data_IF_946696760033
#
_entry.id   IF_946696760033
#
_cell.length_a   1.000
_cell.length_b   1.000
_cell.length_c   1.000
_cell.angle_alpha   90.00
_cell.angle_beta   90.00
_cell.angle_gamma   90.00
#
_symmetry.space_group_name_H-M   'P 1'
#
loop_
_entity.id
_entity.type
_entity.pdbx_description
1 polymer ?
#
# COMPACT_ATOMS: atom_id res chain seq x y z
N UNK A 1 -0.63 -3.96 20.67
CA UNK A 1 -1.64 -2.86 20.83
C UNK A 1 -1.36 -2.35 19.20
N UNK A 2 -2.90 -2.03 18.57
CA UNK A 2 -3.17 -2.26 16.94
C UNK A 2 -3.29 -0.33 17.16
N UNK A 3 -2.29 0.27 16.34
CA UNK A 3 -2.24 1.91 15.97
C UNK A 3 -3.26 2.65 15.25
N UNK A 4 -4.67 2.11 15.86
CA UNK A 4 -5.73 2.05 14.89
C UNK A 4 -6.71 2.97 16.09
N UNK A 5 -6.91 4.00 14.82
CA UNK A 5 -7.81 4.92 16.05
C UNK A 5 -9.26 4.46 16.19
N UNK A 6 -9.82 3.28 15.93
CA UNK A 6 -11.19 2.72 16.33
C UNK A 6 -10.45 1.19 16.16
N UNK A 7 -11.69 0.59 16.46
CA UNK A 7 -11.80 -0.73 16.13
C UNK A 7 -11.81 -1.65 15.13
N UNK A 8 -11.89 -2.65 15.02
CA UNK A 8 -11.90 -3.52 13.55
C UNK A 8 -13.51 -3.07 13.30
N UNK A 9 -14.20 -3.49 14.23
CA UNK A 9 -15.54 -3.67 14.02
C UNK A 9 -16.32 -2.16 13.33
N UNK A 10 -16.20 -1.34 14.45
CA UNK A 10 -16.31 0.13 13.92
C UNK A 10 -15.92 0.42 12.22
N UNK A 11 -14.68 -0.11 12.06
CA UNK A 11 -13.91 0.40 11.04
C UNK A 11 -14.70 -0.33 9.83
N UNK A 12 -15.16 -2.25 9.79
CA UNK A 12 -15.71 -2.61 8.80
C UNK A 12 -17.51 -1.86 8.34
N UNK A 13 -17.70 -1.58 9.98
CA UNK A 13 -19.43 -0.48 9.91
C UNK A 13 -18.77 0.75 8.96
N UNK A 14 -17.67 1.38 8.71
CA UNK A 14 -17.88 2.61 7.90
C UNK A 14 -17.32 1.78 6.72
N UNK A 15 -16.89 0.76 6.42
CA UNK A 15 -16.51 0.76 5.21
C UNK A 15 -17.70 -0.05 4.33
N UNK A 16 -18.45 -0.26 4.64
CA UNK A 16 -19.64 -0.92 4.31
C UNK A 16 -20.51 -0.13 3.21
N UNK A 17 -20.18 1.35 3.58
CA UNK A 17 -20.54 2.55 2.86
C UNK A 17 -19.56 2.16 1.05
N UNK A 18 -18.46 1.72 0.81
CA UNK A 18 -17.43 1.95 -0.25
C UNK A 18 -17.79 0.70 -0.60
N UNK A 19 -18.34 -0.52 -0.16
CA UNK A 19 -18.07 -1.94 -0.81
C UNK A 19 -19.00 -1.56 -2.31
N UNK A 20 -20.00 -1.18 -2.42
CA UNK A 20 -20.71 -0.83 -3.57
C UNK A 20 -20.14 -0.07 -4.31
N UNK A 21 -19.17 0.65 -4.06
CA UNK A 21 -18.88 2.06 -4.69
C UNK A 21 -17.48 1.68 -5.46
N UNK A 22 -16.51 0.80 -4.58
CA UNK A 22 -15.09 0.09 -5.05
C UNK A 22 -15.58 -1.45 -6.07
N UNK A 23 -16.53 -1.66 -6.33
CA UNK A 23 -17.55 -2.92 -7.22
C UNK A 23 -16.57 -3.76 -6.43
N UNK A 24 -17.14 -4.14 -5.12
CA UNK A 24 -16.24 -5.53 -3.86
C UNK A 24 -17.73 -5.94 -4.27
N UNK A 25 -17.55 -7.33 -4.87
CA UNK A 25 -18.54 -8.77 -5.01
C UNK A 25 -18.43 -9.25 -3.99
N UNK A 26 -17.48 -9.53 -3.06
CA UNK A 26 -17.27 -10.58 -2.68
C UNK A 26 -16.38 -10.31 -1.45
N UNK A 27 -16.46 -11.37 -0.18
CA UNK A 27 -15.86 -11.15 1.22
C UNK A 27 -15.95 -12.50 1.14
N UNK A 28 -14.67 -13.49 0.73
CA UNK A 28 -14.58 -14.61 1.34
C UNK A 28 -13.46 -15.02 2.27
N UNK A 29 -14.14 -16.13 2.93
CA UNK A 29 -13.30 -16.51 4.49
C UNK A 29 -12.55 -17.80 3.81
N UNK A 30 -11.23 -17.63 3.72
CA UNK A 30 -10.36 -18.43 3.15
C UNK A 30 -9.63 -19.36 4.30
N UNK A 31 -10.14 -18.97 5.76
CA UNK A 31 -9.35 -19.25 6.98
C UNK A 31 -9.02 -21.14 6.69
N UNK A 32 -10.31 -21.67 6.18
CA UNK A 32 -10.09 -23.51 5.90
C UNK A 32 -9.12 -23.96 5.62
N UNK A 33 -8.44 -23.24 4.18
CA UNK A 33 -7.14 -23.77 3.58
C UNK A 33 -6.06 -23.55 4.01
N UNK A 34 -6.02 -23.14 5.38
CA UNK A 34 -4.75 -23.13 6.22
C UNK A 34 -5.23 -24.13 7.57
N UNK A 35 -4.55 -25.34 7.35
CA UNK A 35 -4.89 -26.49 8.95
C UNK A 35 -3.61 -26.53 9.71
N UNK A 36 -2.77 -25.24 10.07
CA UNK A 36 -1.35 -24.89 10.14
C UNK A 36 -1.50 -24.21 11.44
N UNK A 37 -2.42 -23.12 10.94
CA UNK A 37 -2.82 -22.28 11.51
C UNK A 37 -3.98 -21.98 12.13
N UNK A 38 -4.84 -20.87 13.15
CA UNK A 38 -5.61 -20.16 13.36
C UNK A 38 -5.89 -19.17 12.86
N UNK A 39 -5.33 -18.88 12.02
CA UNK A 39 -5.21 -17.00 11.09
C UNK A 39 -6.59 -17.25 10.36
N UNK A 40 -7.08 -15.72 10.76
CA UNK A 40 -8.33 -15.89 9.89
C UNK A 40 -8.06 -14.89 8.48
N UNK A 41 -8.18 -15.49 7.31
CA UNK A 41 -7.71 -15.13 6.15
C UNK A 41 -9.01 -14.93 5.30
N UNK A 42 -9.40 -13.29 5.17
CA UNK A 42 -10.14 -13.19 3.84
C UNK A 42 -9.77 -12.53 2.48
N UNK A 43 -10.52 -12.96 1.58
CA UNK A 43 -10.52 -11.77 0.43
C UNK A 43 -11.03 -11.22 0.16
N UNK A 44 -10.83 -10.02 -0.66
CA UNK A 44 -11.87 -9.34 -0.85
C UNK A 44 -12.12 -8.92 -2.13
N UNK A 45 -13.15 -9.16 -3.21
CA UNK A 45 -13.05 -9.58 -4.53
C UNK A 45 -13.54 -8.39 -5.36
N UNK A 46 -13.15 -8.22 -7.00
CA UNK A 46 -13.29 -6.98 -7.14
C UNK A 46 -13.38 -7.63 -8.71
N UNK A 47 -14.17 -7.91 -9.09
CA UNK A 47 -14.22 -8.63 -10.84
C UNK A 47 -13.49 -7.49 -12.01
N UNK A 48 -14.08 -6.58 -11.87
CA UNK A 48 -13.98 -4.92 -12.44
C UNK A 48 -12.74 -4.21 -12.14
N UNK A 49 -11.30 -4.35 -11.04
CA UNK A 49 -10.71 -3.72 -11.11
C UNK A 49 -9.51 -3.93 -12.24
N UNK A 50 -9.19 -2.36 -12.17
CA UNK A 50 -8.28 -1.78 -13.21
C UNK A 50 -7.27 -2.12 -12.67
N UNK A 51 -6.75 -3.13 -11.80
CA UNK A 51 -5.17 -3.48 -11.65
C UNK A 51 -5.28 -4.56 -10.77
N UNK A 52 -5.57 -5.15 -9.50
CA UNK A 52 -5.43 -6.18 -8.78
C UNK A 52 -7.23 -6.52 -8.06
N UNK A 53 -7.64 -8.10 -8.52
CA UNK A 53 -9.32 -8.39 -8.17
C UNK A 53 -9.14 -8.88 -7.24
N UNK A 54 -8.00 -9.02 -6.15
CA UNK A 54 -7.86 -9.66 -5.09
C UNK A 54 -6.82 -9.27 -3.94
N UNK A 55 -7.75 -8.64 -3.14
CA UNK A 55 -7.11 -8.35 -2.03
C UNK A 55 -7.08 -9.21 -0.94
N UNK A 56 -6.19 -8.93 -0.02
CA UNK A 56 -6.14 -10.41 1.37
C UNK A 56 -5.73 -9.55 2.47
N UNK A 57 -6.93 -9.87 3.52
CA UNK A 57 -6.58 -9.72 4.94
C UNK A 57 -5.91 -10.91 5.56
N UNK A 58 -5.48 -10.98 6.56
CA UNK A 58 -4.88 -11.67 7.84
C UNK A 58 -4.75 -11.17 9.17
N UNK A 59 -5.72 -11.78 9.80
CA UNK A 59 -5.23 -11.30 11.30
C UNK A 59 -5.17 -13.03 12.53
N UNK A 60 -5.25 -12.82 13.58
CA UNK A 60 -6.19 -13.93 14.78
C UNK A 60 -7.05 -13.59 14.94
N UNK A 61 -7.69 -12.42 14.53
CA UNK A 61 -8.72 -12.02 14.65
C UNK A 61 -9.80 -11.66 13.34
N UNK A 62 -10.85 -12.48 13.40
CA UNK A 62 -11.83 -12.85 12.23
C UNK A 62 -11.97 -11.03 11.70
N UNK A 63 -12.72 -10.21 12.69
CA UNK A 63 -12.85 -8.98 12.36
C UNK A 63 -11.66 -7.61 11.53
N UNK A 64 -10.66 -8.19 12.04
CA UNK A 64 -9.60 -7.50 11.88
C UNK A 64 -9.11 -8.13 10.65
N UNK A 65 -9.25 -9.50 10.40
CA UNK A 65 -8.85 -10.01 8.42
C UNK A 65 -9.74 -9.30 7.76
N UNK A 66 -10.79 -9.52 7.94
CA UNK A 66 -12.07 -8.99 7.59
C UNK A 66 -11.90 -7.35 6.75
N UNK A 67 -11.54 -6.85 7.51
CA UNK A 67 -11.06 -5.04 7.49
C UNK A 67 -10.11 -4.94 6.86
N UNK A 68 -8.52 -6.21 6.98
CA UNK A 68 -7.57 -5.45 6.56
C UNK A 68 -8.26 -5.90 4.89
N UNK A 69 -8.84 -6.88 4.47
CA UNK A 69 -9.01 -7.21 3.04
C UNK A 69 -9.58 -6.19 2.44
N UNK A 70 -11.17 -5.69 3.24
CA UNK A 70 -11.63 -4.44 2.79
C UNK A 70 -10.71 -2.97 2.63
N UNK A 71 -10.37 -2.88 3.39
CA UNK A 71 -9.09 -1.62 3.49
C UNK A 71 -8.32 -1.78 2.24
N UNK A 72 -7.71 -2.50 2.07
CA UNK A 72 -6.86 -2.87 0.89
C UNK A 72 -7.58 -2.30 -0.04
N UNK A 73 -8.75 -3.42 -0.28
CA UNK A 73 -9.35 -3.18 -1.93
C UNK A 73 -9.97 -2.23 -2.25
N UNK A 74 -10.56 -1.18 -1.33
CA UNK A 74 -10.85 0.62 -1.26
C UNK A 74 -9.57 0.96 -1.46
N UNK A 75 -8.95 1.23 -0.98
CA UNK A 75 -7.32 1.92 -0.74
C UNK A 75 -7.24 1.88 -2.78
N UNK A 76 -7.06 0.40 -3.07
CA UNK A 76 -6.27 0.04 -4.34
C UNK A 76 -7.73 0.86 -5.36
N UNK A 77 -8.89 0.44 -4.96
CA UNK A 77 -10.11 1.65 -5.50
C UNK A 77 -9.87 3.11 -5.65
N UNK A 78 -9.45 3.53 -4.94
CA UNK A 78 -8.91 5.01 -4.85
C UNK A 78 -7.90 5.31 -5.95
N UNK A 79 -7.10 4.41 -5.55
CA UNK A 79 -5.86 4.48 -6.57
C UNK A 79 -6.10 4.48 -8.18
N UNK A 80 -6.81 3.36 -8.18
CA UNK A 80 -7.63 3.42 -9.96
C UNK A 80 -8.46 4.32 -9.94
N UNK A 81 -9.08 5.30 -9.40
CA UNK A 81 -9.55 6.24 -10.22
C UNK A 81 -9.09 7.65 -9.62
N UNK A 82 -7.79 7.94 -9.19
CA UNK A 82 -7.12 8.73 -9.16
C UNK A 82 -7.25 9.71 -10.36
N UNK A 83 -7.36 10.98 -10.57
CA UNK A 83 -7.85 11.52 -11.58
C UNK A 83 -6.40 12.76 -11.72
N UNK A 84 -6.30 13.14 -12.81
CA UNK A 84 -5.00 14.59 -13.13
C UNK A 84 -5.82 15.74 -12.46
N UNK A 85 -5.23 16.89 -11.58
CA UNK A 85 -5.87 17.87 -11.94
C UNK A 85 -5.22 19.14 -13.19
N UNK A 86 -3.92 18.48 -13.71
CA UNK A 86 -3.72 19.49 -14.65
C UNK A 86 -2.80 18.02 -15.67
N UNK A 87 -3.64 18.34 -17.03
CA UNK A 87 -3.46 17.50 -18.50
C UNK A 87 -2.20 18.19 -19.39
N UNK A 88 -1.46 17.27 -19.96
CA UNK A 88 -0.96 17.30 -20.82
C UNK A 88 0.16 18.35 -21.04
N UNK A 89 0.79 18.71 -19.60
CA UNK A 89 1.73 19.57 -19.28
C UNK A 89 3.12 19.14 -19.20
N UNK A 90 4.19 19.35 -19.84
CA UNK A 90 5.77 19.01 -19.38
C UNK A 90 6.66 19.22 -18.59
N UNK A 91 7.40 18.78 -17.81
CA UNK A 91 8.75 19.14 -16.51
C UNK A 91 8.80 20.32 -17.27
N UNK A 92 9.56 21.08 -18.54
CA UNK A 92 10.30 22.13 -18.64
C UNK A 92 9.20 22.97 -18.59
N UNK A 93 7.46 22.81 -18.67
CA UNK A 93 6.45 23.96 -18.58
C UNK A 93 6.23 24.35 -16.96
N UNK A 94 6.73 23.51 -16.13
CA UNK A 94 6.15 23.28 -14.89
C UNK A 94 7.80 24.21 -13.85
N UNK A 95 9.01 24.05 -14.66
CA UNK A 95 10.26 24.70 -14.32
C UNK A 95 9.68 25.87 -14.90
N UNK A 96 9.57 25.91 -16.11
CA UNK A 96 9.18 27.73 -16.28
C UNK A 96 8.07 28.52 -15.33
N UNK A 97 7.95 28.07 -15.03
CA UNK A 97 6.35 28.28 -13.88
C UNK A 97 7.34 28.50 -12.83
N UNK A 98 8.51 28.34 -12.43
CA UNK A 98 8.77 27.94 -10.95
C UNK A 98 8.16 27.05 -10.35
N UNK A 99 7.21 26.31 -10.70
CA UNK A 99 6.46 24.91 -9.77
C UNK A 99 7.43 24.05 -9.54
N UNK A 100 6.78 23.38 -8.28
CA UNK A 100 7.69 22.72 -7.25
C UNK A 100 6.62 20.97 -7.91
N UNK A 101 7.98 19.84 -8.56
CA UNK A 101 7.60 18.55 -9.54
C UNK A 101 8.08 17.49 -8.88
N UNK A 102 7.43 16.59 -9.13
CA UNK A 102 8.10 15.18 -8.93
C UNK A 102 9.07 14.80 -10.30
N UNK A 103 10.50 14.60 -10.40
CA UNK A 103 11.10 14.06 -11.34
C UNK A 103 10.86 12.46 -11.26
N UNK A 104 10.38 12.15 -12.61
CA UNK A 104 10.17 10.33 -12.87
C UNK A 104 11.68 9.92 -12.84
N UNK A 105 12.17 10.58 -13.86
CA UNK A 105 13.69 10.03 -14.06
C UNK A 105 14.48 9.54 -12.84
N UNK A 106 14.64 10.48 -11.81
CA UNK A 106 14.68 10.08 -10.13
C UNK A 106 14.31 9.31 -9.12
N UNK A 107 13.34 8.97 -9.53
CA UNK A 107 12.63 7.13 -9.06
C UNK A 107 13.04 5.97 -10.39
N UNK A 108 12.85 4.96 -9.24
CA UNK A 108 12.62 3.43 -9.98
C UNK A 108 11.86 2.91 -10.87
N UNK A 109 11.84 3.43 -11.83
CA UNK A 109 10.79 3.45 -13.02
C UNK A 109 11.39 2.51 -14.01
N UNK A 110 10.87 1.41 -14.83
CA UNK A 110 10.94 1.14 -15.90
C UNK A 110 11.44 2.03 -17.12
N UNK A 111 11.40 3.35 -17.35
CA UNK A 111 11.46 4.03 -18.44
C UNK A 111 12.18 5.32 -17.93
N UNK A 112 11.92 6.03 -19.33
CA UNK A 112 12.69 7.62 -18.76
C UNK A 112 12.05 8.39 -19.53
N UNK A 113 11.33 9.70 -19.26
CA UNK A 113 10.17 10.84 -19.72
C UNK A 113 11.64 11.77 -19.95
N UNK A 114 11.85 12.12 -21.57
CA UNK A 114 11.74 13.67 -21.84
C UNK A 114 11.49 14.91 -21.08
N UNK A 115 12.19 15.90 -20.75
CA UNK A 115 11.70 17.06 -19.99
C UNK A 115 10.21 18.09 -20.86
N UNK A 116 10.66 17.51 -21.85
CA UNK A 116 9.58 18.10 -23.04
C UNK A 116 8.33 17.18 -23.47
N UNK A 117 8.58 16.22 -22.82
CA UNK A 117 6.77 15.26 -23.07
C UNK A 117 6.16 15.98 -22.28
N UNK A 118 5.10 15.77 -22.78
CA UNK A 118 3.83 16.39 -22.12
C UNK A 118 3.30 15.08 -21.34
N UNK A 119 3.22 15.15 -19.63
CA UNK A 119 2.77 14.55 -18.97
C UNK A 119 1.30 15.13 -18.11
N UNK A 120 0.52 14.35 -17.29
CA UNK A 120 -0.60 14.40 -16.65
C UNK A 120 0.15 14.42 -15.71
N UNK A 121 -0.42 15.75 -14.80
CA UNK A 121 0.09 15.83 -13.11
C UNK A 121 -1.32 16.31 -12.01
N UNK A 122 -0.94 14.98 -10.66
CA UNK A 122 -1.67 15.52 -9.55
C UNK A 122 -1.10 16.51 -9.00
N UNK A 123 -1.90 17.10 -8.30
CA UNK A 123 -1.22 17.76 -7.07
C UNK A 123 -1.15 17.70 -5.48
N UNK A 124 0.34 17.41 -5.05
CA UNK A 124 0.05 17.56 -3.62
C UNK A 124 0.92 18.54 -2.98
N UNK A 125 1.06 18.32 -1.75
CA UNK A 125 1.47 18.80 -0.57
C UNK A 125 3.16 18.42 -0.06
N UNK A 126 3.64 19.14 0.19
CA UNK A 126 5.14 19.00 1.26
C UNK A 126 5.01 18.73 2.38
N UNK A 127 5.23 17.27 2.96
CA UNK A 127 4.66 17.23 4.56
C UNK A 127 5.53 18.38 5.42
N UNK A 128 6.76 18.74 5.20
CA UNK A 128 7.33 19.76 6.15
C UNK A 128 7.31 20.93 6.24
N UNK A 129 7.33 21.14 4.57
CA UNK A 129 7.14 23.15 4.12
C UNK A 129 5.37 23.57 3.54
N UNK A 130 4.76 22.13 4.05
CA UNK A 130 3.48 22.69 3.56
C UNK A 130 3.20 23.01 1.76
N UNK A 131 4.31 22.78 1.17
CA UNK A 131 4.31 23.51 -0.29
C UNK A 131 3.50 22.85 -1.27
N UNK A 132 2.83 23.27 -2.11
CA UNK A 132 2.15 22.63 -3.17
C UNK A 132 3.35 21.39 -4.10
N UNK A 133 2.96 20.96 -4.84
CA UNK A 133 3.94 20.07 -5.90
C UNK A 133 3.12 19.38 -6.72
N UNK A 134 3.47 19.19 -8.42
CA UNK A 134 2.98 18.72 -8.83
C UNK A 134 3.71 17.07 -8.65
N UNK A 135 3.18 16.02 -8.96
CA UNK A 135 3.35 14.75 -8.68
C UNK A 135 2.60 13.81 -10.13
N UNK A 136 3.43 13.46 -11.07
CA UNK A 136 3.18 12.92 -12.40
C UNK A 136 1.96 11.65 -11.59
N UNK A 137 0.69 11.98 -12.39
CA UNK A 137 -0.24 10.88 -12.51
C UNK A 137 -0.12 9.47 -12.08
N UNK A 138 1.18 9.11 -13.62
CA UNK A 138 1.46 7.97 -13.42
C UNK A 138 2.36 6.97 -11.82
N UNK A 139 2.97 8.21 -11.39
CA UNK A 139 3.10 7.87 -10.29
C UNK A 139 2.11 7.49 -8.87
N UNK A 140 0.60 7.56 -9.10
CA UNK A 140 0.05 8.08 -8.02
C UNK A 140 -0.94 6.54 -8.74
N UNK A 141 -1.62 6.46 -10.07
CA UNK A 141 -2.40 5.92 -10.77
C UNK A 141 -1.91 4.29 -10.52
N UNK A 142 -3.13 3.92 -9.98
CA UNK A 142 -2.70 2.25 -9.65
C UNK A 142 -4.28 1.38 -11.26
N UNK A 143 -4.53 2.62 -12.49
CA UNK A 143 -5.06 1.94 -13.42
C UNK A 143 -4.31 1.02 -14.41
N UNK A 144 -4.09 0.03 -14.34
CA UNK A 144 -3.51 -0.94 -15.30
C UNK A 144 -4.17 -0.84 -16.68
N UNK A 145 -5.30 -0.08 -17.46
CA UNK A 145 -5.72 0.30 -18.82
C UNK A 145 -4.54 1.09 -19.16
N UNK A 146 -4.25 2.09 -18.77
CA UNK A 146 -3.38 3.37 -18.94
C UNK A 146 -1.99 2.80 -19.78
N UNK A 147 -2.09 3.23 -20.80
CA UNK A 147 -1.16 2.68 -21.99
C UNK A 147 1.01 3.66 -21.07
N UNK A 148 0.85 4.41 -20.23
CA UNK A 148 1.84 4.85 -19.66
C UNK A 148 1.96 4.00 -18.36
N UNK A 149 0.99 3.69 -17.90
CA UNK A 149 1.22 2.67 -16.17
C UNK A 149 1.53 1.19 -17.05
N UNK A 150 1.49 0.85 -18.21
CA UNK A 150 2.08 -0.63 -18.31
C UNK A 150 3.65 -0.17 -19.33
N UNK A 151 3.98 0.67 -19.63
CA UNK A 151 5.46 1.04 -19.60
C UNK A 151 6.40 1.57 -18.45
N UNK A 152 6.08 2.55 -17.78
CA UNK A 152 7.12 2.83 -16.55
C UNK A 152 6.61 1.68 -15.29
N UNK A 153 5.68 0.42 -15.35
CA UNK A 153 5.10 0.20 -13.92
C UNK A 153 4.45 0.94 -13.02
N UNK A 154 3.90 -0.48 -12.13
CA UNK A 154 3.47 0.29 -11.52
C UNK A 154 3.68 0.05 -9.96
N UNK A 155 3.78 0.39 -8.66
CA UNK A 155 3.29 -0.26 -7.32
C UNK A 155 2.65 0.86 -6.36
N UNK A 156 2.10 0.11 -5.42
CA UNK A 156 1.24 0.47 -4.38
C UNK A 156 2.41 0.96 -2.87
N UNK A 157 3.39 1.28 -3.19
CA UNK A 157 4.46 1.35 -1.95
C UNK A 157 3.68 3.04 -1.77
N UNK A 158 3.63 3.30 -0.48
CA UNK A 158 3.18 4.61 0.48
C UNK A 158 1.62 4.83 -0.03
N UNK A 159 0.79 3.92 -0.69
CA UNK A 159 -0.48 3.65 -1.02
C UNK A 159 -0.94 3.41 0.45
N UNK A 160 -1.86 4.16 1.21
CA UNK A 160 -2.29 3.99 2.97
C UNK A 160 -3.93 4.53 2.92
N UNK A 161 -4.61 3.81 3.71
CA UNK A 161 -5.68 4.02 4.25
C UNK A 161 -6.00 3.94 5.37
N UNK A 162 -6.41 4.56 6.59
CA UNK A 162 -6.96 4.96 7.91
C UNK A 162 -7.69 5.33 8.25
N UNK A 163 -8.84 5.54 9.47
CA UNK A 163 -9.87 5.88 10.08
C UNK A 163 -9.75 7.48 9.97
N UNK A 164 -8.41 8.52 9.60
CA UNK A 164 -8.31 9.54 9.75
C UNK A 164 -6.65 9.68 8.46
N UNK A 165 -6.85 10.72 8.29
CA UNK A 165 -5.68 11.26 7.54
C UNK A 165 -4.09 10.75 8.24
N UNK A 166 -4.17 11.77 9.92
CA UNK A 166 -2.49 10.80 10.27
C UNK A 166 -2.54 9.19 10.53
N UNK A 167 -3.49 9.07 10.79
CA UNK A 167 -3.33 7.16 10.56
C UNK A 167 -2.57 6.64 9.11
N UNK A 168 -3.50 6.61 8.01
CA UNK A 168 -3.32 6.52 7.03
C UNK A 168 -1.70 6.78 6.57
N UNK A 169 -1.40 8.11 6.84
CA UNK A 169 -0.06 8.94 6.85
C UNK A 169 1.38 8.36 7.70
N UNK A 170 0.77 8.00 8.54
CA UNK A 170 1.69 6.74 9.53
C UNK A 170 1.83 5.25 8.66
N UNK A 171 0.76 4.26 8.40
CA UNK A 171 0.63 3.48 7.86
C UNK A 171 1.61 3.46 6.34
N UNK A 172 1.37 4.44 5.73
CA UNK A 172 1.92 4.96 4.35
C UNK A 172 3.53 4.99 4.70
N UNK A 173 4.01 5.51 5.90
CA UNK A 173 5.41 5.69 6.10
C UNK A 173 6.12 4.57 6.47
N UNK A 174 5.12 3.84 6.98
CA UNK A 174 5.70 2.40 8.13
C UNK A 174 5.70 1.47 6.81
N UNK A 175 5.30 1.41 5.90
CA UNK A 175 5.40 0.83 4.56
C UNK A 175 6.41 0.88 3.78
N UNK A 176 7.10 1.92 3.53
CA UNK A 176 7.92 2.64 2.51
C UNK A 176 9.20 1.95 3.72
N UNK A 177 9.03 2.60 4.72
CA UNK A 177 10.54 2.39 5.67
C UNK A 177 10.62 0.41 5.53
N UNK A 178 9.68 -0.35 5.20
CA UNK A 178 9.44 -1.57 5.61
C UNK A 178 10.68 -2.16 4.15
N UNK A 179 10.06 -1.46 3.05
CA UNK A 179 10.39 -1.84 1.71
C UNK A 179 11.06 -1.27 1.41
N UNK A 180 11.61 -0.32 2.34
CA UNK A 180 13.31 0.27 1.80
C UNK A 180 14.55 -0.42 2.50
N UNK A 181 13.62 -0.70 3.92
CA UNK A 181 14.76 -2.05 4.78
C UNK A 181 14.76 -3.08 4.04
N UNK A 182 14.15 -4.00 3.53
CA UNK A 182 14.39 -5.30 2.79
C UNK A 182 15.00 -5.23 1.48
N UNK A 183 15.04 -3.81 0.56
CA UNK A 183 16.04 -4.08 -0.55
C UNK A 183 17.13 -3.43 -0.01
N UNK A 184 17.69 -2.51 0.74
CA UNK A 184 19.03 -2.34 1.17
C UNK A 184 20.13 -3.06 2.02
N UNK A 185 19.37 -4.57 2.44
CA UNK A 185 19.88 -5.81 2.46
C UNK A 185 21.18 -5.27 3.16
N UNK A 186 20.86 -5.25 4.90
CA UNK A 186 21.30 -6.19 5.88
C UNK A 186 20.80 -6.89 7.01
N UNK A 187 20.32 -7.97 6.96
CA UNK A 187 19.33 -8.63 7.75
C UNK A 187 20.12 -9.49 8.82
N UNK A 188 19.81 -9.53 10.26
CA UNK A 188 20.18 -10.24 11.11
C UNK A 188 19.32 -11.13 11.71
N UNK A 189 19.50 -12.50 11.50
CA UNK A 189 18.39 -13.97 12.06
C UNK A 189 18.48 -13.50 13.14
N UNK A 190 17.16 -13.84 13.67
CA UNK A 190 16.74 -13.07 15.26
C UNK A 190 17.01 -15.08 15.71
N UNK A 191 17.93 -14.84 16.78
CA UNK A 191 18.11 -16.38 17.50
C UNK A 191 16.72 -16.72 18.36
N UNK A 192 15.92 -16.07 19.16
CA UNK A 192 15.16 -16.09 20.04
C UNK A 192 13.42 -14.95 19.58
N UNK A 193 12.39 -15.55 19.33
CA UNK A 193 11.21 -14.97 18.70
C UNK A 193 10.25 -15.15 19.99
N UNK A 194 10.16 -14.88 20.83
CA UNK A 194 8.60 -14.66 21.61
C UNK A 194 7.85 -14.19 20.95
N UNK A 195 7.05 -14.72 20.24
CA UNK A 195 5.82 -14.08 19.97
C UNK A 195 4.11 -14.50 20.12
N UNK A 196 3.13 -13.92 20.72
CA UNK A 196 1.99 -14.33 20.90
C UNK A 196 1.38 -14.96 19.58
N UNK A 197 1.76 -14.24 18.70
CA UNK A 197 1.15 -14.70 17.25
C UNK A 197 1.17 -15.98 17.20
N UNK A 198 2.87 -17.37 17.50
CA UNK A 198 3.14 -17.97 17.31
C UNK A 198 1.97 -19.39 18.13
N UNK A 199 1.06 -19.27 19.14
CA UNK A 199 0.54 -19.98 19.79
C UNK A 199 -0.76 -20.15 19.20
N UNK A 200 -0.63 -19.15 18.02
CA UNK A 200 -1.84 -19.96 17.00
C UNK A 200 -1.20 -20.38 15.72
N UNK A 201 -0.21 -21.15 16.11
CA UNK A 201 0.30 -21.89 14.76
C UNK A 201 0.89 -23.20 15.13
N UNK A 202 0.47 -23.94 14.42
CA UNK A 202 1.22 -25.68 15.28
C UNK A 202 2.48 -25.19 14.66
N UNK A 203 3.51 -25.46 15.41
CA UNK A 203 5.04 -25.37 14.99
C UNK A 203 5.84 -26.35 14.82
N UNK A 204 4.40 -27.47 14.71
CA UNK A 204 4.98 -28.84 14.03
C UNK A 204 5.13 -29.02 13.02
N UNK A 205 4.14 -28.31 12.41
CA UNK A 205 4.00 -28.00 10.78
C UNK A 205 4.56 -27.25 10.10
N UNK A 206 4.79 -26.22 10.56
CA UNK A 206 6.17 -25.00 10.22
C UNK A 206 6.85 -24.83 10.55
N UNK A 207 8.29 -24.11 10.29
CA UNK A 207 9.15 -24.09 10.27
C UNK A 207 9.24 -22.50 9.76
N UNK A 208 9.44 -21.38 10.44
CA UNK A 208 9.85 -20.13 10.49
C UNK A 208 11.06 -19.69 11.17
N UNK A 209 12.12 -18.98 10.19
CA UNK A 209 12.72 -18.26 10.57
C UNK A 209 12.85 -16.64 10.54
N UNK A 210 12.81 -15.86 11.50
CA UNK A 210 12.75 -14.44 11.52
C UNK A 210 13.92 -13.64 11.27
N UNK A 211 14.20 -12.34 10.24
CA UNK A 211 15.12 -11.51 10.18
C UNK A 211 14.84 -10.23 10.64
N UNK A 212 15.87 -9.46 11.39
CA UNK A 212 15.00 -7.95 11.64
C UNK A 212 16.55 -7.48 10.60
N UNK A 213 15.73 -6.34 9.98
CA UNK A 213 16.21 -5.29 9.16
C UNK A 213 16.61 -4.05 9.88
N UNK A 214 18.00 -3.78 9.90
CA UNK A 214 18.39 -2.29 10.60
C UNK A 214 18.18 -1.28 9.61
N UNK A 215 17.21 0.01 9.86
CA UNK A 215 17.26 1.08 9.25
C UNK A 215 17.72 2.08 9.84
N UNK A 216 17.76 3.16 8.73
CA UNK A 216 18.26 5.08 9.89
C UNK A 216 17.06 5.79 10.54
N UNK A 217 15.64 5.02 10.29
CA UNK A 217 15.05 5.59 11.21
C UNK A 217 14.93 4.80 12.22
N UNK A 218 15.54 3.29 12.70
CA UNK A 218 15.97 3.23 14.35
C UNK A 218 13.96 2.45 14.69
N UNK A 219 13.66 2.50 13.30
CA UNK A 219 11.99 1.28 13.47
C UNK A 219 11.93 -0.09 13.09
N UNK A 220 11.83 -1.34 13.96
CA UNK A 220 11.88 -2.06 13.50
C UNK A 220 10.99 -2.92 12.19
N UNK A 221 12.36 -3.78 11.60
CA UNK A 221 11.23 -4.10 10.26
C UNK A 221 11.69 -6.05 10.45
N UNK A 222 10.41 -6.76 10.36
CA UNK A 222 11.07 -8.07 10.35
C UNK A 222 10.34 -8.85 9.46
N UNK A 223 10.85 -9.74 8.96
CA UNK A 223 10.73 -11.04 7.89
C UNK A 223 10.71 -12.43 8.57
N UNK A 224 9.69 -13.10 8.09
CA UNK A 224 9.39 -14.29 8.47
C UNK A 224 9.64 -14.88 6.88
N UNK A 225 10.56 -16.21 7.03
CA UNK A 225 10.87 -17.02 6.10
C UNK A 225 10.47 -18.56 6.55
#
# INVERSE_FOLDING_TARGET
>A
MSLRFRSAGDTLSLLSKYIKQAGISRLADLSYLDDTSDLKIFSAIRPNAKSITVSMGKSIHKDEAQCAALMESIETYFAEEVKPEIINVSEEDLANNHDLFVNLNKQDYNATVLSKQSLDWCLGRTLISNKEIYIPHIALSLDSNLLLSKIFGQNSDGIASGSNYKEALIYSFLELIERNSTKLSQKKQLEHVECDIFRFTDMNKISASFYFYENIFNLPVIESN
#
